data_IF_087785629594
#
_entry.id   IF_087785629594
#
_cell.length_a   1.000
_cell.length_b   1.000
_cell.length_c   1.000
_cell.angle_alpha   90.00
_cell.angle_beta   90.00
_cell.angle_gamma   90.00
#
_symmetry.space_group_name_H-M   'P 1'
#
loop_
_entity.id
_entity.type
_entity.pdbx_description
1 polymer ?
#
# COMPACT_ATOMS: atom_id res chain seq x y z
N UNK A 1 -5.65 -27.44 28.09
CA UNK A 1 -5.29 -27.20 25.97
C UNK A 1 -4.38 -26.38 26.04
N UNK A 2 -3.77 -27.01 24.77
CA UNK A 2 -3.01 -25.85 23.94
C UNK A 2 -3.53 -24.88 23.84
N UNK A 3 -3.11 -23.64 23.84
CA UNK A 3 -3.50 -22.26 23.82
C UNK A 3 -3.21 -22.23 22.16
N UNK A 4 -4.25 -21.74 21.62
CA UNK A 4 -4.53 -21.80 20.37
C UNK A 4 -3.40 -20.20 19.79
N UNK A 5 -2.56 -20.60 19.21
CA UNK A 5 -1.30 -18.90 18.56
C UNK A 5 -2.10 -18.74 17.96
N UNK A 6 -2.48 -17.43 18.05
CA UNK A 6 -3.46 -16.37 17.30
C UNK A 6 -1.89 -15.33 15.98
N UNK A 7 -1.43 -15.97 14.77
CA UNK A 7 -0.61 -15.47 14.15
C UNK A 7 -0.97 -13.88 13.76
N UNK A 8 -0.69 -12.97 13.62
CA UNK A 8 -0.84 -11.41 13.25
C UNK A 8 -0.98 -11.55 11.95
N UNK A 9 -0.50 -11.83 10.86
CA UNK A 9 -1.00 -12.18 9.53
C UNK A 9 -1.06 -13.81 9.16
N UNK A 10 -1.24 -14.29 8.27
CA UNK A 10 -1.24 -15.35 7.15
C UNK A 10 -1.18 -15.01 5.84
N UNK A 11 -0.89 -15.76 4.71
CA UNK A 11 -0.82 -15.36 3.43
C UNK A 11 -2.20 -15.44 2.92
N UNK A 12 -3.25 -14.97 2.46
CA UNK A 12 -4.06 -15.21 1.74
C UNK A 12 -3.91 -16.24 0.85
N UNK A 13 -5.44 -17.54 0.61
CA UNK A 13 -5.16 -18.54 0.17
C UNK A 13 -6.34 -19.08 -0.57
N UNK A 14 -6.75 -19.41 -1.68
CA UNK A 14 -8.46 -19.26 -1.89
C UNK A 14 -8.63 -20.79 -2.79
N UNK A 15 -7.62 -21.18 -3.08
CA UNK A 15 -7.83 -22.83 -3.37
C UNK A 15 -7.07 -22.81 -5.14
N UNK A 16 -7.36 -21.81 -6.01
CA UNK A 16 -7.04 -22.25 -7.41
C UNK A 16 -5.47 -22.01 -7.55
N UNK A 17 -4.64 -21.34 -6.88
CA UNK A 17 -3.38 -21.04 -6.81
C UNK A 17 -2.21 -22.01 -7.12
N UNK A 18 -2.46 -23.23 -6.88
CA UNK A 18 -1.72 -24.59 -7.66
C UNK A 18 -1.93 -25.03 -8.38
N UNK A 19 -3.42 -24.67 -8.86
CA UNK A 19 -3.58 -25.38 -10.27
C UNK A 19 -3.40 -24.19 -11.56
N UNK A 20 -3.12 -22.95 -10.82
CA UNK A 20 -2.96 -21.88 -12.06
C UNK A 20 -1.48 -21.76 -12.18
N UNK A 21 -1.08 -22.52 -11.28
CA UNK A 21 0.69 -22.02 -10.75
C UNK A 21 1.25 -23.29 -12.13
N UNK A 22 0.94 -24.58 -11.92
CA UNK A 22 1.00 -25.79 -12.29
C UNK A 22 0.31 -25.47 -13.79
N UNK A 23 -0.35 -24.91 -14.67
CA UNK A 23 -1.21 -24.27 -16.10
C UNK A 23 -0.07 -23.68 -16.22
N UNK A 24 0.27 -22.58 -15.77
CA UNK A 24 1.60 -21.64 -16.05
C UNK A 24 3.08 -22.54 -16.71
N UNK A 25 3.26 -23.35 -15.84
CA UNK A 25 4.08 -24.32 -16.11
C UNK A 25 4.19 -25.61 -17.36
N UNK A 26 2.85 -25.88 -17.27
CA UNK A 26 2.35 -26.23 -18.76
C UNK A 26 2.29 -25.50 -19.76
N UNK A 27 2.40 -24.21 -20.04
CA UNK A 27 2.37 -23.53 -21.08
C UNK A 27 3.88 -23.11 -21.54
N UNK A 28 4.72 -23.98 -20.78
CA UNK A 28 6.32 -23.57 -21.22
C UNK A 28 6.34 -22.28 -20.85
N UNK A 29 5.81 -21.11 -20.46
CA UNK A 29 6.14 -19.37 -20.45
C UNK A 29 6.07 -19.04 -19.02
N UNK A 30 6.67 -19.19 -18.01
CA UNK A 30 6.86 -19.26 -17.05
C UNK A 30 7.68 -17.64 -16.27
N UNK A 31 7.99 -17.01 -17.54
CA UNK A 31 8.66 -15.54 -17.26
C UNK A 31 7.76 -14.82 -17.39
N UNK A 32 8.24 -13.57 -17.29
CA UNK A 32 7.26 -11.81 -17.56
C UNK A 32 6.34 -11.97 -18.67
N UNK A 33 5.05 -11.52 -18.39
CA UNK A 33 4.14 -11.25 -19.95
C UNK A 33 3.37 -12.59 -20.42
N UNK A 34 3.26 -13.29 -19.87
CA UNK A 34 2.48 -15.23 -19.99
C UNK A 34 1.34 -14.68 -19.75
N UNK A 35 0.18 -15.54 -19.72
CA UNK A 35 -0.38 -15.63 -19.43
C UNK A 35 -1.93 -15.24 -18.32
N UNK A 36 -1.19 -15.87 -17.28
CA UNK A 36 -1.59 -15.39 -16.05
C UNK A 36 -1.40 -13.97 -15.58
N UNK A 37 -0.36 -13.49 -16.10
CA UNK A 37 0.59 -11.89 -16.18
C UNK A 37 -0.76 -11.10 -17.43
N UNK A 38 -0.80 -11.23 -18.12
CA UNK A 38 -1.93 -11.02 -19.01
C UNK A 38 -3.51 -10.69 -18.50
N UNK A 39 -3.62 -11.53 -17.85
CA UNK A 39 -5.00 -12.17 -16.91
C UNK A 39 -4.85 -10.85 -16.02
N UNK A 40 -3.78 -11.10 -15.15
CA UNK A 40 -4.08 -10.09 -13.72
C UNK A 40 -3.99 -8.62 -14.48
N UNK A 41 -3.51 -8.00 -15.34
CA UNK A 41 -3.72 -6.92 -15.88
C UNK A 41 -5.25 -6.67 -16.77
N UNK A 42 -5.59 -7.55 -17.27
CA UNK A 42 -7.18 -7.00 -17.69
C UNK A 42 -7.92 -7.47 -16.83
N UNK A 43 -7.53 -7.81 -15.47
CA UNK A 43 -8.41 -7.57 -14.48
C UNK A 43 -8.52 -6.43 -14.02
N UNK A 44 -7.29 -6.06 -13.30
CA UNK A 44 -6.74 -4.67 -12.78
C UNK A 44 -7.61 -3.54 -13.97
N UNK A 45 -7.63 -3.96 -15.22
CA UNK A 45 -7.91 -2.87 -15.91
C UNK A 45 -9.70 -2.73 -16.17
N UNK A 46 -10.14 -3.81 -16.42
CA UNK A 46 -11.71 -3.82 -16.04
C UNK A 46 -12.08 -3.26 -14.90
N UNK A 47 -11.37 -3.65 -13.98
CA UNK A 47 -12.50 -3.72 -12.57
C UNK A 47 -12.20 -1.79 -12.27
N UNK A 48 -11.16 -1.85 -12.03
CA UNK A 48 -10.63 -0.17 -11.65
C UNK A 48 -11.17 0.29 -12.83
N UNK A 49 -11.00 0.41 -13.65
CA UNK A 49 -11.38 1.34 -15.02
C UNK A 49 -10.30 1.95 -15.65
N UNK A 50 -8.61 1.42 -15.48
CA UNK A 50 -7.87 2.26 -15.14
C UNK A 50 -7.50 1.94 -17.12
N UNK A 51 -6.78 3.05 -17.60
CA UNK A 51 -5.97 2.56 -18.82
C UNK A 51 -5.28 1.67 -19.13
N UNK A 52 -4.30 1.31 -18.46
CA UNK A 52 -3.45 0.73 -18.13
C UNK A 52 -2.84 0.18 -16.83
N UNK A 53 -2.36 -1.64 -16.06
CA UNK A 53 -2.02 -1.96 -15.46
C UNK A 53 -0.88 -2.59 -15.73
N UNK A 54 -0.07 -2.59 -14.97
CA UNK A 54 1.11 -3.53 -15.35
C UNK A 54 2.18 -4.11 -14.48
N UNK A 55 1.94 -5.60 -14.32
CA UNK A 55 2.43 -6.19 -12.69
C UNK A 55 4.06 -5.83 -12.66
N UNK A 56 4.32 -5.79 -11.21
CA UNK A 56 6.16 -5.90 -11.51
C UNK A 56 6.51 -6.53 -9.76
N UNK A 57 7.55 -7.11 -9.82
CA UNK A 57 8.06 -7.93 -9.02
C UNK A 57 8.18 -7.46 -7.53
N UNK A 58 7.47 -6.40 -7.11
CA UNK A 58 7.37 -5.76 -5.81
C UNK A 58 6.51 -4.44 -6.16
N UNK A 59 5.97 -3.72 -5.31
CA UNK A 59 5.48 -2.36 -5.36
C UNK A 59 6.68 -1.25 -5.31
N UNK A 60 7.69 -1.76 -4.77
CA UNK A 60 9.07 -0.98 -4.47
C UNK A 60 9.42 -0.57 -6.17
N UNK A 61 9.36 -2.09 -6.87
CA UNK A 61 9.88 -1.59 -7.97
C UNK A 61 8.46 -0.96 -8.64
N UNK A 62 7.35 -0.84 -8.76
CA UNK A 62 6.67 -0.25 -9.65
C UNK A 62 6.61 1.50 -8.77
N UNK A 63 6.95 1.68 -7.66
CA UNK A 63 7.18 2.96 -7.09
C UNK A 63 8.24 3.31 -7.92
N UNK A 64 9.44 2.83 -8.06
CA UNK A 64 10.74 3.38 -8.76
C UNK A 64 10.58 3.82 -10.17
N UNK A 65 9.53 3.31 -11.01
CA UNK A 65 8.85 3.17 -11.95
C UNK A 65 8.15 4.32 -12.31
N UNK A 66 7.76 5.19 -11.33
CA UNK A 66 7.15 6.15 -11.33
C UNK A 66 7.96 7.31 -11.20
N UNK A 67 8.66 7.10 -10.53
CA UNK A 67 10.45 8.34 -10.58
C UNK A 67 11.12 8.26 -12.06
N UNK A 68 10.82 7.02 -12.73
CA UNK A 68 11.38 7.38 -13.79
C UNK A 68 10.21 8.35 -14.58
N UNK A 69 9.15 7.83 -14.77
CA UNK A 69 8.29 8.39 -15.60
C UNK A 69 7.86 10.10 -15.67
N UNK A 70 8.08 10.04 -14.30
CA UNK A 70 8.02 11.73 -14.00
C UNK A 70 9.17 11.99 -14.34
N UNK A 71 10.53 11.62 -14.85
CA UNK A 71 11.63 12.07 -14.88
C UNK A 71 12.41 12.92 -13.99
N UNK A 72 12.71 12.41 -12.56
CA UNK A 72 12.83 12.60 -11.92
C UNK A 72 14.32 12.75 -11.34
N UNK A 73 15.07 13.86 -11.03
CA UNK A 73 16.47 14.39 -11.43
C UNK A 73 17.03 14.54 -10.08
N UNK A 74 18.18 14.59 -9.67
CA UNK A 74 18.73 15.26 -8.21
C UNK A 74 18.19 16.40 -8.11
N UNK A 75 18.41 16.68 -7.02
CA UNK A 75 17.28 18.18 -6.42
C UNK A 75 16.42 18.49 -6.88
N UNK A 76 15.31 17.23 -7.39
CA UNK A 76 13.92 17.24 -7.49
C UNK A 76 13.44 17.24 -6.08
N UNK A 77 12.58 18.23 -5.82
CA UNK A 77 11.49 17.78 -4.52
C UNK A 77 10.33 16.80 -4.70
N UNK A 78 10.33 15.77 -3.78
CA UNK A 78 8.98 14.83 -3.85
C UNK A 78 8.25 14.85 -2.16
N UNK A 79 7.01 15.24 -2.29
CA UNK A 79 6.02 15.20 -0.91
C UNK A 79 5.79 14.26 -0.73
N UNK A 80 5.92 13.85 0.40
CA UNK A 80 5.50 12.19 0.96
C UNK A 80 4.83 12.42 2.36
N UNK A 81 4.25 11.70 2.88
CA UNK A 81 3.45 11.16 4.23
C UNK A 81 5.05 10.75 4.80
N UNK A 82 4.99 11.50 6.41
CA UNK A 82 6.27 11.37 7.06
C UNK A 82 6.02 9.56 7.98
N UNK A 83 4.83 9.50 8.06
CA UNK A 83 4.18 8.13 8.24
C UNK A 83 3.68 7.11 7.00
N UNK A 84 5.18 6.31 6.71
CA UNK A 84 4.55 5.27 5.69
C UNK A 84 5.75 4.66 5.87
N UNK A 85 5.86 3.25 4.60
CA UNK A 85 6.96 2.39 4.69
C UNK A 85 8.31 3.13 3.38
N UNK A 86 9.48 2.92 4.09
CA UNK A 86 10.64 3.24 3.56
C UNK A 86 10.55 3.13 2.05
N UNK A 87 9.79 2.50 1.53
CA UNK A 87 9.97 2.01 -0.40
C UNK A 87 9.24 3.65 -1.05
N UNK A 88 8.18 3.95 -0.38
CA UNK A 88 7.43 5.72 -1.01
C UNK A 88 8.93 6.46 -0.86
N UNK A 89 9.92 6.41 -0.06
CA UNK A 89 10.74 7.31 -0.15
C UNK A 89 12.10 7.07 -0.94
N UNK A 90 11.76 6.00 -0.60
CA UNK A 90 13.44 4.82 -1.22
C UNK A 90 13.19 5.42 -3.09
N UNK A 91 11.94 5.08 -3.63
CA UNK A 91 11.76 4.83 -4.67
C UNK A 91 12.17 6.32 -5.64
N UNK A 92 12.19 7.95 -5.26
CA UNK A 92 12.80 8.88 -5.34
C UNK A 92 14.08 9.25 -5.12
N UNK A 93 14.43 8.72 -3.93
CA UNK A 93 15.87 9.01 -3.78
C UNK A 93 16.71 8.36 -4.15
N UNK A 94 16.86 7.03 -4.89
CA UNK A 94 17.67 6.42 -5.89
C UNK A 94 17.44 7.07 -6.72
N UNK A 95 16.93 8.40 -7.24
CA UNK A 95 16.95 9.24 -8.56
C UNK A 95 17.56 10.38 -8.04
N UNK A 96 17.66 10.40 -6.97
CA UNK A 96 18.69 11.60 -6.13
C UNK A 96 17.45 12.90 -5.58
N UNK A 97 16.47 12.40 -5.73
CA UNK A 97 15.13 13.27 -5.02
C UNK A 97 15.52 13.96 -3.85
N UNK A 98 15.28 15.00 -3.40
CA UNK A 98 14.85 15.46 -1.83
C UNK A 98 13.47 14.89 -1.45
N UNK A 99 12.83 14.36 -0.22
CA UNK A 99 12.19 14.07 0.17
C UNK A 99 11.80 15.06 0.61
N UNK A 100 10.44 15.96 0.69
CA UNK A 100 9.58 16.80 1.60
C UNK A 100 8.84 15.81 2.35
N UNK A 101 9.14 15.93 3.88
CA UNK A 101 8.40 15.23 4.81
C UNK A 101 6.75 15.94 5.25
N UNK A 102 5.41 15.36 5.02
CA UNK A 102 4.73 16.21 5.90
C UNK A 102 4.29 15.46 6.63
N UNK A 103 3.46 16.13 7.64
CA UNK A 103 2.93 15.29 8.95
C UNK A 103 1.79 14.93 8.14
N UNK A 104 1.26 13.77 9.48
CA UNK A 104 -0.21 13.69 8.88
C UNK A 104 -1.33 14.24 9.76
N UNK A 105 -2.91 13.88 9.23
CA UNK A 105 -3.92 13.92 10.47
C UNK A 105 -3.77 12.84 11.24
N UNK A 106 -4.65 13.48 12.52
CA UNK A 106 -4.86 11.99 14.09
C UNK A 106 -5.30 11.26 13.95
N UNK A 107 -6.86 11.82 12.90
CA UNK A 107 -8.28 10.87 12.64
C UNK A 107 -7.55 9.75 11.96
N UNK A 108 -6.93 9.95 10.20
CA UNK A 108 -7.05 8.83 9.06
C UNK A 108 -5.50 8.67 9.71
N UNK A 109 -4.58 9.27 10.07
CA UNK A 109 -2.97 8.75 10.03
C UNK A 109 -2.36 9.15 8.56
N UNK A 110 -3.33 9.33 7.53
CA UNK A 110 -2.82 9.84 6.23
C UNK A 110 -2.29 11.02 6.10
N UNK A 111 -1.77 11.50 4.75
CA UNK A 111 -1.15 12.84 5.09
C UNK A 111 -2.05 14.00 4.98
N UNK A 112 -1.53 15.47 5.85
CA UNK A 112 -2.47 16.42 6.35
C UNK A 112 -2.46 17.07 4.87
N UNK A 113 -3.17 17.19 4.41
CA UNK A 113 -3.72 17.97 3.01
C UNK A 113 -3.44 19.60 2.97
N UNK A 114 -4.06 19.70 4.55
CA UNK A 114 -3.69 20.98 4.95
C UNK A 114 -2.65 21.93 4.94
N UNK A 115 -1.82 21.31 4.90
CA UNK A 115 -0.41 21.69 5.18
C UNK A 115 0.56 21.38 3.53
N UNK A 116 0.03 20.89 2.60
CA UNK A 116 0.58 20.30 1.79
C UNK A 116 0.76 21.35 0.48
N UNK A 117 -0.48 22.69 0.68
CA UNK A 117 0.61 23.64 -0.05
C UNK A 117 1.39 24.89 0.35
N UNK A 118 1.75 24.68 1.30
CA UNK A 118 2.72 25.57 1.92
C UNK A 118 4.07 25.03 1.49
N UNK A 119 4.64 23.62 1.90
CA UNK A 119 5.42 22.25 1.27
C UNK A 119 5.93 22.68 -0.30
N UNK A 120 5.09 23.33 -1.92
CA UNK A 120 5.38 23.40 -2.57
C UNK A 120 6.26 24.66 -2.79
N UNK A 121 7.44 24.18 -3.48
CA UNK A 121 8.48 24.82 -4.06
C UNK A 121 8.18 24.19 -5.72
N UNK A 122 9.41 25.67 -6.19
CA UNK A 122 9.47 24.98 -7.80
C UNK A 122 10.28 23.90 -8.41
N UNK A 123 10.97 23.62 -7.15
CA UNK A 123 12.00 22.29 -7.57
C UNK A 123 10.44 20.60 -7.12
N UNK A 124 9.52 20.91 -6.27
CA UNK A 124 8.39 20.22 -6.42
C UNK A 124 7.86 19.16 -7.93
N UNK A 125 8.15 18.25 -8.00
CA UNK A 125 7.73 17.29 -8.77
C UNK A 125 6.58 15.96 -8.91
N UNK A 126 6.57 15.85 -7.72
CA UNK A 126 5.18 14.94 -7.42
C UNK A 126 4.65 14.81 -6.15
N UNK A 127 3.74 14.74 -5.92
CA UNK A 127 3.43 14.73 -4.80
C UNK A 127 2.50 12.93 -4.66
N UNK A 128 2.74 12.27 -2.75
CA UNK A 128 2.78 11.06 -3.17
C UNK A 128 2.03 10.82 -2.07
N UNK A 129 0.51 10.61 -2.06
CA UNK A 129 -0.42 10.68 -0.70
C UNK A 129 -0.44 8.77 -0.54
N UNK A 130 -0.16 8.55 0.54
CA UNK A 130 -0.15 7.08 1.12
C UNK A 130 -1.58 6.84 1.39
N UNK A 131 -2.26 5.63 0.72
CA UNK A 131 -3.89 5.62 1.74
C UNK A 131 -3.31 4.92 3.01
N UNK A 132 -2.90 5.11 4.24
CA UNK A 132 -2.76 4.44 5.31
C UNK A 132 -3.93 3.41 5.53
N UNK A 133 -3.72 1.82 6.18
CA UNK A 133 -4.93 1.15 6.21
C UNK A 133 -5.59 1.02 5.53
N UNK A 134 -5.62 1.33 4.06
CA UNK A 134 -6.47 0.93 2.95
C UNK A 134 -7.49 2.09 3.16
N UNK A 135 -7.57 3.29 4.04
CA UNK A 135 -8.34 4.86 4.11
C UNK A 135 -7.67 5.28 2.90
N UNK A 136 -8.84 5.90 2.40
CA UNK A 136 -8.62 7.01 1.56
C UNK A 136 -7.69 8.28 2.21
N UNK A 137 -7.15 8.95 1.23
CA UNK A 137 -6.56 10.24 1.76
C UNK A 137 -7.53 11.34 1.44
N UNK A 138 -7.96 12.92 1.44
CA UNK A 138 -8.82 13.65 1.20
C UNK A 138 -8.29 13.98 -0.08
N UNK A 139 -8.42 13.12 -1.08
CA UNK A 139 -8.31 13.20 -2.67
C UNK A 139 -8.11 14.46 -3.39
N UNK A 140 -9.82 14.89 -3.55
CA UNK A 140 -10.09 15.58 -4.03
C UNK A 140 -9.14 16.84 -3.77
N UNK A 141 -9.07 17.55 -2.11
CA UNK A 141 -8.07 18.58 -2.00
C UNK A 141 -6.65 18.41 -2.33
N UNK A 142 -6.29 17.31 -2.25
CA UNK A 142 -5.09 17.16 -2.34
C UNK A 142 -4.79 17.16 -4.32
N UNK A 143 -5.55 16.85 -4.88
CA UNK A 143 -5.47 16.73 -6.29
C UNK A 143 -6.06 17.85 -6.79
N UNK A 144 -6.89 18.81 -6.20
CA UNK A 144 -7.20 20.68 -6.50
C UNK A 144 -5.58 21.48 -6.07
N UNK A 145 -4.75 21.32 -4.88
CA UNK A 145 -3.75 21.60 -4.76
C UNK A 145 -2.95 21.29 -6.03
N UNK A 146 -2.58 20.03 -6.50
CA UNK A 146 -1.84 19.44 -7.42
C UNK A 146 -1.82 20.08 -8.46
N UNK A 147 -3.48 19.97 -8.89
CA UNK A 147 -3.61 20.58 -10.32
C UNK A 147 -3.34 22.24 -10.41
N UNK A 148 -3.48 22.99 -9.43
CA UNK A 148 -3.33 24.21 -9.79
C UNK A 148 -1.68 24.81 -9.79
N UNK A 149 -1.13 23.42 -9.44
CA UNK A 149 0.50 23.60 -9.36
C UNK A 149 0.94 23.28 -10.57
N UNK A 150 0.53 22.28 -11.29
CA UNK A 150 0.65 21.08 -12.10
C UNK A 150 1.70 20.46 -11.78
N UNK A 151 1.80 19.89 -11.01
CA UNK A 151 2.19 18.97 -10.16
C UNK A 151 1.59 17.13 -10.09
N UNK A 152 2.16 16.38 -10.78
CA UNK A 152 1.47 14.65 -10.64
C UNK A 152 1.30 14.56 -9.69
N UNK A 153 0.30 13.59 -9.24
CA UNK A 153 0.01 12.82 -8.01
C UNK A 153 0.26 11.28 -8.45
N UNK A 154 1.09 10.91 -7.43
CA UNK A 154 1.22 9.54 -7.36
C UNK A 154 0.73 9.01 -6.21
N UNK A 155 -0.48 7.84 -6.59
CA UNK A 155 -0.96 7.14 -5.23
C UNK A 155 -0.10 5.91 -4.20
N UNK A 156 0.28 5.64 -3.64
CA UNK A 156 0.41 4.99 -3.04
C UNK A 156 0.36 3.72 -2.47
N UNK A 157 -1.24 3.12 -3.46
CA UNK A 157 -2.13 2.37 -2.97
C UNK A 157 -1.45 0.83 -2.22
N UNK A 158 -0.66 0.74 -1.88
CA UNK A 158 0.07 -0.57 -1.28
C UNK A 158 -0.76 -1.12 0.08
N UNK A 159 -1.63 -0.72 0.02
CA UNK A 159 -3.03 -0.66 1.39
C UNK A 159 -4.18 -0.46 0.54
N UNK A 160 -4.54 -0.10 -0.55
CA UNK A 160 -5.91 0.78 -0.70
C UNK A 160 -6.30 -0.23 -1.84
N UNK A 161 -5.79 -1.45 -2.64
CA UNK A 161 -6.55 -2.09 -3.23
C UNK A 161 -8.31 -2.34 -3.29
N UNK A 162 -9.08 -2.11 -4.35
CA UNK A 162 -10.75 -1.89 -4.39
C UNK A 162 -11.17 -1.36 -3.00
N UNK A 163 -10.38 -0.48 -2.20
CA UNK A 163 -11.08 0.76 -1.69
C UNK A 163 -11.50 1.81 -2.43
N UNK A 164 -12.29 2.71 -1.86
CA UNK A 164 -12.96 3.68 -2.92
C UNK A 164 -12.91 4.87 -1.87
N UNK A 165 -12.50 6.25 -2.62
CA UNK A 165 -12.93 7.32 -2.17
C UNK A 165 -14.01 8.09 -3.15
N UNK A 166 -15.17 8.60 -2.47
CA UNK A 166 -16.25 8.85 -3.12
C UNK A 166 -16.51 8.46 -4.35
N UNK A 167 -16.59 6.89 -4.21
CA UNK A 167 -17.10 5.77 -5.33
C UNK A 167 -16.22 5.89 -6.47
N UNK A 168 -14.81 6.58 -6.20
CA UNK A 168 -13.84 6.16 -7.49
C UNK A 168 -12.69 5.45 -6.54
N UNK A 169 -12.44 4.34 -7.80
CA UNK A 169 -11.48 3.10 -6.68
C UNK A 169 -10.37 3.52 -6.24
N UNK A 170 -9.80 3.54 -5.46
CA UNK A 170 -7.67 3.58 -4.87
C UNK A 170 -7.40 3.24 -6.13
N UNK A 171 -6.29 4.22 -6.36
CA UNK A 171 -5.43 4.06 -6.96
C UNK A 171 -5.60 4.94 -8.70
N UNK A 172 -6.69 4.80 -8.67
CA UNK A 172 -7.48 5.95 -10.31
C UNK A 172 -7.19 6.98 -10.09
N UNK A 173 -7.25 7.87 -9.09
CA UNK A 173 -7.88 9.06 -8.99
C UNK A 173 -6.56 10.32 -9.36
N UNK A 174 -4.68 9.93 -8.82
CA UNK A 174 -3.81 10.50 -9.43
C UNK A 174 -3.14 9.95 -10.72
N UNK A 175 -2.31 11.05 -11.67
CA UNK A 175 -1.66 10.33 -12.64
C UNK A 175 -0.96 8.41 -12.68
N UNK A 176 -0.81 8.82 -11.48
CA UNK A 176 -0.15 7.19 -11.56
C UNK A 176 -0.33 6.58 -10.27
N UNK A 177 -0.34 5.53 -10.23
CA UNK A 177 -0.85 4.79 -8.47
C UNK A 177 0.20 3.19 -8.56
N UNK A 178 0.61 2.77 -7.43
CA UNK A 178 1.43 1.23 -7.30
C UNK A 178 0.44 0.71 -6.24
N UNK A 179 0.47 -0.36 -6.45
CA UNK A 179 -0.13 -1.87 -5.42
C UNK A 179 0.86 -2.78 -4.78
N UNK A 180 0.72 -3.08 -3.72
CA UNK A 180 1.37 -4.42 -3.27
C UNK A 180 0.29 -5.83 -3.16
N UNK A 181 1.40 -6.67 -3.45
CA UNK A 181 1.21 -7.87 -3.64
C UNK A 181 2.65 -8.62 -3.02
N UNK A 182 2.61 -8.21 -1.80
CA UNK A 182 3.68 -8.60 -0.84
C UNK A 182 2.62 -9.73 0.38
N UNK A 183 3.71 -10.86 0.74
CA UNK A 183 2.70 -11.91 1.96
C UNK A 183 1.61 -11.22 2.87
N UNK A 184 1.87 -9.77 3.09
CA UNK A 184 1.17 -9.08 4.40
C UNK A 184 0.14 -8.51 4.09
N UNK A 185 -0.06 -8.54 2.25
CA UNK A 185 -1.86 -7.38 1.80
C UNK A 185 -2.63 -8.39 1.59
N UNK A 186 -3.54 -7.81 1.56
CA UNK A 186 -4.91 -8.76 0.93
C UNK A 186 -5.02 -9.51 0.00
N UNK A 187 -3.92 -9.33 -0.96
CA UNK A 187 -4.00 -9.90 -2.04
C UNK A 187 -2.34 -9.97 -2.54
N UNK A 188 -1.85 -11.69 -2.69
CA UNK A 188 -0.67 -11.70 -2.58
C UNK A 188 -0.35 -12.90 -3.46
N UNK A 189 1.49 -12.82 -4.04
CA UNK A 189 1.68 -13.81 -4.44
C UNK A 189 3.65 -14.01 -3.68
N UNK A 190 3.54 -13.53 -2.90
CA UNK A 190 4.38 -13.55 -1.87
C UNK A 190 5.35 -12.19 -2.32
N UNK A 191 5.78 -12.07 -3.18
CA UNK A 191 6.45 -10.80 -3.47
C UNK A 191 5.89 -10.59 -4.59
N UNK A 192 5.56 -9.29 -5.03
CA UNK A 192 4.58 -8.81 -6.36
C UNK A 192 3.82 -7.30 -6.24
N UNK A 193 3.67 -6.65 -7.30
CA UNK A 193 3.18 -5.36 -6.95
C UNK A 193 2.49 -5.30 -8.90
N UNK A 194 2.14 -3.80 -8.61
CA UNK A 194 1.45 -3.17 -10.03
C UNK A 194 1.99 -1.82 -10.13
N UNK A 195 1.97 -1.30 -11.28
CA UNK A 195 1.53 -0.08 -11.43
C UNK A 195 0.74 0.11 -12.40
N UNK A 196 -0.38 1.44 -11.78
CA UNK A 196 -1.35 1.56 -12.66
C UNK A 196 -1.47 2.56 -13.14
N UNK A 197 -1.31 2.92 -14.68
CA UNK A 197 -1.28 4.19 -15.42
C UNK A 197 -2.53 4.81 -15.92
N UNK A 198 -2.96 6.14 -15.10
CA UNK A 198 -4.25 6.70 -15.53
C UNK A 198 -3.81 7.78 -16.21
N UNK A 199 -3.02 8.30 -16.73
CA UNK A 199 -2.12 9.22 -18.10
C UNK A 199 -1.97 8.23 -19.06
N UNK A 200 -2.71 8.21 -20.37
CA UNK A 200 -2.75 7.71 -21.08
C UNK A 200 -1.36 7.84 -22.16
N UNK A 201 -0.58 9.44 -21.90
CA UNK A 201 0.40 9.38 -21.96
C UNK A 201 2.01 9.07 -22.20
N UNK A 202 1.58 8.57 -20.34
CA UNK A 202 2.87 7.16 -20.16
C UNK A 202 3.13 6.49 -20.53
N UNK A 203 1.72 5.18 -20.95
CA UNK A 203 1.56 3.90 -21.03
C UNK A 203 2.98 3.55 -21.71
N UNK A 204 3.05 3.98 -22.94
CA UNK A 204 4.18 3.52 -23.46
C UNK A 204 5.53 3.77 -23.16
N UNK A 205 5.97 4.83 -22.42
CA UNK A 205 7.25 4.84 -21.72
C UNK A 205 6.63 3.97 -20.53
N UNK A 206 6.20 3.53 -20.37
CA UNK A 206 6.12 2.49 -18.70
C UNK A 206 6.62 1.43 -19.10
N UNK A 207 6.14 0.75 -20.24
CA UNK A 207 6.12 -0.64 -21.34
C UNK A 207 7.81 -0.69 -21.63
N UNK A 208 8.42 0.56 -21.60
CA UNK A 208 9.84 0.77 -22.14
C UNK A 208 10.49 0.45 -20.85
N UNK A 209 10.34 1.05 -20.18
CA UNK A 209 11.49 1.09 -18.81
C UNK A 209 10.75 0.30 -18.29
N UNK A 210 10.04 -0.82 -18.01
CA UNK A 210 9.30 -1.95 -17.26
C UNK A 210 10.35 -2.96 -18.31
N UNK A 211 10.66 -2.97 -19.24
CA UNK A 211 11.22 -4.18 -20.43
C UNK A 211 12.49 -3.58 -20.61
N UNK A 212 13.11 -3.62 -19.43
CA UNK A 212 14.86 -2.64 -19.38
C UNK A 212 15.14 -1.62 -20.57
N UNK A 213 14.18 -1.12 -20.96
CA UNK A 213 14.61 -0.01 -21.89
C UNK A 213 14.22 -0.04 -23.16
N UNK A 214 13.92 -0.95 -23.47
CA UNK A 214 13.48 -1.57 -25.35
C UNK A 214 11.99 -1.77 -25.76
N UNK A 215 12.18 -1.25 -26.75
CA UNK A 215 10.80 -1.09 -27.43
C UNK A 215 10.06 -2.88 -27.91
N UNK A 216 10.38 -3.77 -26.90
CA UNK A 216 9.81 -4.72 -27.03
C UNK A 216 8.62 -4.93 -27.43
N UNK A 217 7.69 -4.46 -26.70
CA UNK A 217 6.28 -4.25 -27.14
C UNK A 217 5.35 -3.60 -28.05
N UNK A 218 6.33 -2.72 -28.96
CA UNK A 218 5.94 -2.50 -30.24
C UNK A 218 6.18 -3.05 -30.79
N UNK A 219 7.44 -4.02 -31.44
CA UNK A 219 7.59 -5.49 -31.74
C UNK A 219 6.71 -6.34 -31.67
N UNK A 220 6.04 -6.90 -30.66
CA UNK A 220 4.97 -7.86 -30.59
C UNK A 220 3.79 -7.03 -31.28
N UNK A 221 3.70 -5.60 -31.12
CA UNK A 221 2.44 -5.44 -31.87
C UNK A 221 2.66 -5.13 -33.45
N UNK A 222 3.59 -5.88 -33.78
CA UNK A 222 3.76 -5.32 -35.11
C UNK A 222 4.49 -3.84 -35.72
N UNK A 223 4.56 -3.52 -34.67
CA UNK A 223 4.97 -1.73 -35.12
C UNK A 223 6.48 -1.44 -35.63
N UNK A 224 7.43 -2.26 -35.36
CA UNK A 224 8.93 -2.29 -35.50
C UNK A 224 9.16 -3.97 -35.59
N UNK A 225 9.93 -3.82 -36.91
CA UNK A 225 10.67 -5.31 -37.47
C UNK A 225 11.58 -5.65 -36.34
N UNK A 226 12.42 -4.95 -35.58
CA UNK A 226 12.93 -5.53 -34.40
C UNK A 226 13.21 -4.56 -33.78
N UNK A 227 13.55 -5.16 -32.05
CA UNK A 227 13.33 -4.07 -31.13
C UNK A 227 14.68 -4.19 -30.44
N UNK A 228 14.91 -3.32 -30.08
CA UNK A 228 16.57 -2.67 -29.83
C UNK A 228 16.43 -1.50 -27.94
N UNK A 229 17.47 -1.09 -27.64
CA UNK A 229 17.80 -0.62 -26.49
C UNK A 229 17.43 1.18 -27.01
N UNK A 230 16.35 1.63 -26.31
CA UNK A 230 16.18 3.48 -27.04
C UNK A 230 15.51 4.15 -25.70
N UNK A 231 15.96 3.55 -24.60
CA UNK A 231 15.53 3.80 -23.64
C UNK A 231 16.30 3.84 -22.10
N UNK A 232 16.33 4.45 -20.68
CA UNK A 232 16.49 3.82 -19.55
C UNK A 232 15.69 2.98 -19.08
N UNK A 233 16.19 1.73 -18.66
CA UNK A 233 14.90 0.61 -17.71
C UNK A 233 15.53 0.16 -16.85
N UNK A 234 14.71 -1.21 -16.16
CA UNK A 234 15.17 -2.51 -15.80
C UNK A 234 14.48 -3.59 -15.92
N UNK A 235 14.38 -4.83 -15.59
CA UNK A 235 13.58 -6.00 -15.39
C UNK A 235 12.68 -5.93 -14.80
N UNK A 236 11.75 -4.59 -14.60
CA UNK A 236 10.59 -4.85 -13.48
C UNK A 236 9.22 -6.21 -14.00
N UNK A 237 9.68 -6.48 -14.66
CA UNK A 237 8.62 -7.81 -14.96
C UNK A 237 7.92 -8.93 -13.98
N UNK A 238 7.07 -9.07 -13.38
CA UNK A 238 6.74 -10.08 -12.23
C UNK A 238 6.73 -11.72 -13.18
N UNK A 239 6.83 -12.78 -12.76
CA UNK A 239 7.04 -13.91 -13.10
C UNK A 239 5.80 -14.33 -13.30
N UNK A 240 5.49 -15.82 -14.47
CA UNK A 240 4.28 -15.93 -14.73
C UNK A 240 3.51 -17.04 -13.79
N UNK A 241 4.68 -17.50 -12.61
CA UNK A 241 4.16 -18.50 -11.73
C UNK A 241 3.44 -17.64 -10.24
N UNK A 242 4.05 -16.78 -10.53
CA UNK A 242 3.95 -15.43 -9.31
C UNK A 242 2.19 -14.85 -9.71
N UNK A 243 2.52 -14.19 -10.95
CA UNK A 243 0.94 -13.66 -11.30
C UNK A 243 -0.22 -15.09 -11.76
N UNK A 244 -0.02 -15.96 -11.75
CA UNK A 244 -0.91 -17.37 -11.78
C UNK A 244 -1.50 -17.52 -10.04
N UNK A 245 -0.62 -17.53 -9.06
CA UNK A 245 -0.91 -17.13 -7.55
C UNK A 245 -1.88 -16.14 -7.50
N UNK A 246 -1.15 -15.03 -8.09
CA UNK A 246 -1.96 -13.16 -8.10
C UNK A 246 -3.05 -13.72 -8.54
N UNK A 247 -3.50 -14.10 -9.50
CA UNK A 247 -4.82 -14.44 -10.43
C UNK A 247 -5.77 -15.00 -9.87
N UNK A 248 -5.28 -16.21 -9.13
CA UNK A 248 -6.71 -17.25 -8.20
C UNK A 248 -7.47 -15.95 -7.31
N UNK A 249 -6.48 -15.02 -6.40
CA UNK A 249 -7.67 -13.73 -5.76
C UNK A 249 -7.61 -13.39 -6.21
N UNK A 250 -7.52 -12.68 -6.92
CA UNK A 250 -8.09 -11.08 -8.21
C UNK A 250 -9.10 -11.64 -8.31
N UNK A 251 -9.47 -12.86 -9.12
CA UNK A 251 -10.82 -13.46 -9.81
C UNK A 251 -11.75 -13.63 -8.37
N UNK A 252 -11.49 -13.77 -7.33
CA UNK A 252 -12.40 -13.66 -6.17
C UNK A 252 -12.50 -12.34 -4.88
N UNK A 253 -11.92 -11.31 -5.30
CA UNK A 253 -11.48 -10.27 -4.97
C UNK A 253 -12.99 -10.05 -4.01
N UNK A 254 -14.19 -10.02 -4.11
CA UNK A 254 -15.32 -9.59 -3.28
C UNK A 254 -15.44 -10.64 -2.47
N UNK A 255 -14.97 -11.90 -2.37
CA UNK A 255 -15.07 -12.15 -1.15
C UNK A 255 -13.70 -12.71 -0.18
N UNK A 256 -12.71 -12.19 -0.45
CA UNK A 256 -11.32 -11.42 0.21
C UNK A 256 -12.14 -10.52 0.96
N UNK A 257 -12.77 -9.00 0.18
CA UNK A 257 -12.25 -7.90 0.62
C UNK A 257 -14.03 -8.36 1.69
N UNK A 258 -14.96 -9.19 1.65
CA UNK A 258 -15.90 -9.04 2.55
C UNK A 258 -15.83 -9.79 3.72
N UNK A 259 -14.94 -10.87 3.49
CA UNK A 259 -14.05 -11.20 4.78
C UNK A 259 -13.75 -10.24 5.94
N UNK A 260 -12.73 -9.51 4.61
CA UNK A 260 -11.94 -8.78 5.99
C UNK A 260 -12.75 -7.60 5.94
N UNK A 261 -14.13 -7.26 5.46
CA UNK A 261 -14.55 -6.28 6.12
C UNK A 261 -15.44 -6.60 7.32
N UNK A 262 -15.76 -7.97 7.48
CA UNK A 262 -15.97 -9.05 9.06
C UNK A 262 -15.44 -8.56 9.60
N UNK A 263 -14.16 -9.17 9.33
CA UNK A 263 -13.48 -8.84 10.50
C UNK A 263 -12.93 -7.74 11.52
N UNK A 264 -12.85 -6.41 10.37
CA UNK A 264 -12.48 -5.17 10.77
C UNK A 264 -13.78 -4.54 11.65
N UNK A 265 -14.83 -5.19 11.00
CA UNK A 265 -15.97 -4.05 11.36
C UNK A 265 -16.96 -5.10 12.97
N UNK A 266 -15.86 -6.07 13.12
CA UNK A 266 -15.80 -7.32 14.29
C UNK A 266 -15.45 -6.48 15.54
N UNK A 267 -14.20 -6.23 15.33
CA UNK A 267 -13.00 -5.13 16.19
C UNK A 267 -13.95 -4.05 16.20
N UNK A 268 -14.38 -3.55 15.60
CA UNK A 268 -15.13 -1.89 15.62
C UNK A 268 -16.29 -1.92 16.62
N UNK A 269 -16.88 -2.74 16.37
CA UNK A 269 -18.04 -2.91 17.43
C UNK A 269 -17.51 -3.32 18.75
N UNK A 270 -17.01 -4.35 18.81
CA UNK A 270 -16.86 -4.99 20.32
C UNK A 270 -15.82 -4.71 20.94
N UNK A 271 -14.45 -3.90 20.38
CA UNK A 271 -13.95 -3.10 21.47
C UNK A 271 -14.21 -1.55 21.69
N UNK A 272 -15.65 -1.05 20.75
CA UNK A 272 -15.86 -0.18 21.37
C UNK A 272 -15.98 0.98 22.60
N UNK A 273 -16.25 -0.03 23.51
CA UNK A 273 -16.86 -0.10 24.70
C UNK A 273 -15.47 0.26 25.81
N UNK A 274 -14.68 -0.85 25.47
CA UNK A 274 -13.48 -1.19 25.91
C UNK A 274 -12.18 0.27 25.63
N UNK A 275 -12.55 0.22 24.37
CA UNK A 275 -11.14 1.91 24.06
C UNK A 275 -11.94 2.84 24.32
N UNK A 276 -12.48 3.58 24.50
CA UNK A 276 -13.58 4.40 25.04
C UNK A 276 -13.05 4.48 26.58
N UNK A 277 -13.73 3.44 27.29
CA UNK A 277 -12.99 3.21 28.89
C UNK A 277 -11.65 3.32 29.29
N UNK A 278 -10.60 3.11 28.51
CA UNK A 278 -9.37 3.00 28.31
C UNK A 278 -8.82 4.16 27.65
N UNK A 279 -9.71 4.99 27.28
CA UNK A 279 -8.85 6.12 26.02
C UNK A 279 -8.16 6.09 25.22
N UNK A 280 -8.55 4.43 24.12
CA UNK A 280 -8.10 4.48 22.95
C UNK A 280 -8.56 4.82 22.26
N UNK A 281 -7.51 5.05 21.27
CA UNK A 281 -8.50 5.47 19.66
C UNK A 281 -8.56 4.58 18.40
N UNK A 282 -9.54 4.40 18.28
CA UNK A 282 -9.76 3.31 17.04
C UNK A 282 -9.95 3.75 15.70
N UNK A 283 -9.73 3.15 14.50
CA UNK A 283 -9.40 4.02 12.93
C UNK A 283 -10.70 4.93 12.73
N UNK A 284 -10.73 5.64 12.35
CA UNK A 284 -11.71 6.60 12.13
C UNK A 284 -12.08 6.19 10.37
N UNK A 285 -13.21 5.98 9.85
CA UNK A 285 -13.61 5.92 8.37
C UNK A 285 -14.25 6.95 8.16
N UNK A 286 -13.83 7.86 7.42
CA UNK A 286 -14.36 9.24 6.92
C UNK A 286 -15.66 9.32 5.37
N UNK A 287 -16.94 10.06 5.71
CA UNK A 287 -17.79 10.13 5.15
C UNK A 287 -17.44 10.05 3.77
N UNK A 288 -17.60 9.26 2.49
CA UNK A 288 -18.08 8.88 1.42
C UNK A 288 -16.53 7.86 1.29
N UNK A 289 -15.81 7.71 2.11
CA UNK A 289 -14.70 6.29 2.15
C UNK A 289 -14.96 4.63 2.44
N UNK A 290 -15.52 4.04 1.25
CA UNK A 290 -15.04 2.35 1.38
C UNK A 290 -14.01 1.84 1.34
N UNK A 291 -13.18 1.99 2.50
CA UNK A 291 -11.71 1.16 2.69
C UNK A 291 -11.67 -0.06 2.43
N UNK A 292 -10.25 -0.40 2.21
CA UNK A 292 -9.95 -1.98 1.46
C UNK A 292 -9.53 -3.15 2.54
N UNK A 293 -9.96 -2.73 4.26
CA UNK A 293 -9.99 -3.17 4.95
C UNK A 293 -8.95 -3.98 5.31
N UNK A 294 -7.43 -3.26 5.24
CA UNK A 294 -6.53 -3.85 5.12
C UNK A 294 -5.33 -3.64 6.56
N UNK A 295 -5.88 -3.05 7.55
CA UNK A 295 -5.53 -3.06 8.63
C UNK A 295 -6.07 -2.59 9.88
N UNK A 296 -6.19 -3.18 10.83
CA UNK A 296 -7.40 -2.62 12.44
C UNK A 296 -5.98 -2.37 12.94
N UNK A 297 -5.66 -1.09 13.62
CA UNK A 297 -5.20 -0.90 14.70
C UNK A 297 -5.83 -0.20 15.77
N UNK A 298 -5.06 -0.04 16.86
CA UNK A 298 -5.52 1.18 18.17
C UNK A 298 -4.58 2.10 18.17
N UNK A 299 -4.84 3.13 18.83
CA UNK A 299 -3.66 3.89 19.49
C UNK A 299 -3.97 3.98 20.97
N UNK A 300 -3.03 3.73 21.72
CA UNK A 300 -2.75 3.73 23.39
C UNK A 300 -2.67 5.08 23.55
N UNK A 301 -3.46 5.25 24.91
CA UNK A 301 -2.67 6.43 25.67
C UNK A 301 -0.73 7.22 25.44
N UNK A 302 -0.20 6.63 25.49
CA UNK A 302 1.39 6.56 25.47
C UNK A 302 1.75 4.98 24.82
N UNK A 303 3.46 5.30 25.10
CA UNK A 303 3.94 4.51 24.55
C UNK A 303 4.58 3.15 25.66
N UNK A 304 4.29 3.51 26.92
CA UNK A 304 4.35 2.66 28.04
C UNK A 304 3.39 1.54 28.13
N UNK A 305 2.17 2.04 27.89
CA UNK A 305 0.75 1.35 27.85
C UNK A 305 0.61 0.66 26.55
N UNK A 306 0.93 1.11 25.73
CA UNK A 306 1.12 0.48 24.04
C UNK A 306 1.92 -1.12 23.86
N UNK A 307 3.57 -0.60 24.46
CA UNK A 307 3.88 -1.85 24.73
C UNK A 307 3.68 -2.87 25.90
N UNK A 308 2.80 -2.19 26.85
CA UNK A 308 2.59 -3.56 28.07
C UNK A 308 1.67 -3.96 27.14
N UNK A 309 0.28 -3.45 25.94
CA UNK A 309 -0.52 -4.08 25.90
C UNK A 309 0.18 -5.21 24.84
N UNK A 310 1.34 -5.29 24.09
CA UNK A 310 1.99 -5.63 23.34
C UNK A 310 2.31 -7.63 24.35
N UNK A 311 3.04 -6.51 25.20
CA UNK A 311 3.03 -7.69 26.12
C UNK A 311 2.07 -8.77 26.57
N UNK A 312 1.03 -8.43 27.07
CA UNK A 312 -0.19 -8.82 27.64
C UNK A 312 -0.60 -9.44 26.30
N UNK A 313 -0.91 -9.33 25.50
CA UNK A 313 -1.50 -10.01 24.06
C UNK A 313 -0.50 -11.17 23.50
N UNK A 314 0.84 -10.88 23.47
CA UNK A 314 1.74 -11.94 22.99
C UNK A 314 1.51 -12.88 24.72
N UNK A 315 1.43 -12.94 25.90
CA UNK A 315 1.24 -13.66 26.91
C UNK A 315 -0.49 -14.74 26.50
N UNK A 316 -1.21 -13.96 25.86
CA UNK A 316 -2.66 -14.38 25.80
C UNK A 316 -2.07 -15.47 24.35
N UNK A 317 -1.24 -15.70 23.74
CA UNK A 317 -1.05 -16.17 22.36
C UNK A 317 -1.48 -15.19 21.37
N UNK A 318 -1.53 -14.17 21.08
CA UNK A 318 -2.43 -13.28 20.46
C UNK A 318 -0.87 -12.67 19.66
N UNK A 319 -0.32 -12.13 18.77
CA UNK A 319 0.80 -11.68 17.94
C UNK A 319 0.09 -10.70 17.53
N UNK A 320 0.84 -9.38 17.75
CA UNK A 320 0.58 -8.04 17.19
C UNK A 320 2.07 -7.43 16.94
N UNK A 321 2.01 -6.68 16.75
CA UNK A 321 2.90 -5.46 15.86
C UNK A 321 2.88 -3.73 15.87
N UNK A 322 3.58 -3.01 16.04
CA UNK A 322 3.88 -1.88 15.98
C UNK A 322 4.03 -1.53 14.60
N UNK A 323 3.40 0.01 13.94
CA UNK A 323 3.60 0.61 12.72
C UNK A 323 3.54 2.13 12.97
N UNK A 324 4.68 2.88 11.79
CA UNK A 324 5.85 2.66 11.30
C UNK A 324 6.67 3.80 12.53
N UNK A 325 7.83 3.69 11.95
CA UNK A 325 8.61 4.63 12.83
C UNK A 325 9.10 6.09 12.13
N UNK A 326 8.82 7.33 12.44
CA UNK A 326 8.88 8.12 11.99
C UNK A 326 10.16 8.49 11.05
N UNK A 327 9.85 8.77 9.85
CA UNK A 327 11.13 8.28 8.81
C UNK A 327 12.32 9.71 8.78
N UNK A 328 11.26 10.70 8.97
CA UNK A 328 12.15 11.95 9.31
C UNK A 328 13.72 11.91 10.34
N UNK A 329 13.12 11.46 11.66
CA UNK A 329 14.09 10.70 12.81
C UNK A 329 14.48 9.54 12.41
N UNK A 330 14.86 8.83 11.35
CA UNK A 330 15.60 7.56 10.90
C UNK A 330 17.08 8.32 10.95
N UNK A 331 17.80 7.68 10.79
CA UNK A 331 19.06 7.65 10.48
C UNK A 331 19.06 8.45 9.03
N UNK A 332 18.79 8.06 7.85
CA UNK A 332 18.35 8.29 6.70
C UNK A 332 17.42 9.96 6.76
N UNK A 333 16.87 9.66 7.15
CA UNK A 333 15.95 10.86 7.17
C UNK A 333 16.39 12.54 7.72
N UNK A 334 17.18 12.10 8.77
CA UNK A 334 17.93 13.09 9.43
C UNK A 334 19.33 13.70 8.61
N UNK A 335 19.65 12.75 7.05
CA UNK A 335 20.81 13.44 6.51
C UNK A 335 20.12 14.14 5.40
N UNK A 336 18.80 14.32 5.81
CA UNK A 336 17.38 15.36 5.12
C UNK A 336 17.08 16.73 5.68
N UNK A 337 17.51 16.61 7.21
CA UNK A 337 17.31 17.68 7.87
C UNK A 337 16.36 17.13 8.86
N UNK A 338 16.08 16.05 9.17
CA UNK A 338 14.53 15.71 10.01
C UNK A 338 14.99 16.13 11.50
N UNK A 339 14.46 16.56 12.27
CA UNK A 339 14.37 16.85 13.42
C UNK A 339 13.47 16.06 14.21
N UNK A 340 13.63 15.81 15.96
CA UNK A 340 12.48 15.87 16.53
C UNK A 340 11.69 17.15 16.71
N UNK A 341 10.10 16.86 16.99
CA UNK A 341 9.40 18.07 16.70
C UNK A 341 8.77 18.76 15.01
N UNK A 342 9.35 18.20 14.03
CA UNK A 342 9.19 18.35 13.02
C UNK A 342 7.90 18.00 12.54
N UNK A 343 7.65 16.58 13.06
CA UNK A 343 6.35 15.75 12.76
C UNK A 343 5.74 15.48 13.91
N UNK A 344 4.88 16.09 14.66
CA UNK A 344 4.14 15.98 15.76
C UNK A 344 3.63 14.78 16.04
N UNK A 345 2.42 14.64 15.01
CA UNK A 345 1.38 13.85 14.81
C UNK A 345 2.04 12.75 14.58
N UNK A 346 2.95 12.40 13.38
CA UNK A 346 3.33 10.84 13.38
C UNK A 346 4.71 10.43 14.63
N UNK A 347 4.79 11.31 15.32
CA UNK A 347 6.26 10.91 16.44
C UNK A 347 4.64 10.45 17.64
N UNK A 348 3.89 11.06 17.71
CA UNK A 348 2.69 10.81 18.71
C UNK A 348 2.19 9.27 18.33
N UNK A 349 1.81 9.55 17.19
CA UNK A 349 1.24 7.80 16.87
C UNK A 349 1.99 6.69 16.65
N UNK A 350 3.36 7.26 15.97
CA UNK A 350 4.39 6.08 16.12
C UNK A 350 4.36 5.20 18.02
N UNK A 351 4.53 6.27 18.74
CA UNK A 351 4.68 5.82 19.90
C UNK A 351 3.39 4.51 20.61
N UNK A 352 2.20 5.52 20.11
CA UNK A 352 0.73 5.07 20.60
C UNK A 352 0.62 3.75 19.57
N UNK A 353 0.69 2.98 18.15
CA UNK A 353 0.08 2.68 17.41
C UNK A 353 0.35 0.82 17.68
N UNK A 354 -0.81 0.02 17.86
CA UNK A 354 -0.78 -1.33 17.72
C UNK A 354 -1.81 -1.96 16.94
N UNK A 355 -1.18 -2.62 15.90
CA UNK A 355 -2.40 -3.25 14.91
C UNK A 355 -2.54 -4.67 15.24
N UNK A 356 -3.44 -4.84 15.01
CA UNK A 356 -4.51 -6.61 15.80
C UNK A 356 -4.47 -7.57 14.34
N UNK A 357 -4.80 -8.66 14.41
CA UNK A 357 -4.34 -9.54 13.86
C UNK A 357 -5.83 -9.24 12.72
N UNK A 358 -5.24 -9.04 11.48
CA UNK A 358 -6.62 -9.26 10.47
C UNK A 358 -5.87 -10.41 9.27
N UNK A 359 -6.50 -11.76 8.74
CA UNK A 359 -5.85 -12.10 7.69
C UNK A 359 -7.13 -12.89 7.21
N UNK A 360 -7.34 -13.16 5.98
CA UNK A 360 -8.24 -13.98 5.27
C UNK A 360 -9.11 -15.27 6.20
N UNK A 361 -8.34 -16.07 6.19
CA UNK A 361 -8.53 -17.38 6.97
C UNK A 361 -8.95 -17.11 8.87
N UNK A 362 -9.17 -16.44 9.12
CA UNK A 362 -9.36 -15.52 10.68
C UNK A 362 -10.72 -15.92 11.06
N UNK A 363 -11.28 -17.02 11.63
CA UNK A 363 -12.21 -17.87 12.16
C UNK A 363 -12.77 -17.15 13.88
N UNK A 364 -13.97 -17.42 14.30
CA UNK A 364 -14.40 -17.25 14.89
C UNK A 364 -14.01 -17.00 16.01
N UNK A 365 -12.90 -18.32 16.41
CA UNK A 365 -12.28 -18.75 17.81
C UNK A 365 -11.43 -17.88 17.55
N UNK A 366 -10.68 -17.85 17.13
CA UNK A 366 -9.27 -16.53 16.96
C UNK A 366 -9.61 -14.96 17.17
N UNK A 367 -10.83 -14.74 16.09
CA UNK A 367 -11.51 -13.54 16.88
C UNK A 367 -11.71 -13.30 18.12
N UNK A 368 -12.62 -14.39 18.63
CA UNK A 368 -12.93 -14.74 20.15
C UNK A 368 -11.72 -14.03 20.92
N UNK A 369 -10.81 -14.87 20.47
CA UNK A 369 -9.43 -14.69 21.70
C UNK A 369 -8.89 -13.46 21.54
N UNK A 370 -8.69 -13.14 20.29
CA UNK A 370 -8.04 -11.34 20.03
C UNK A 370 -9.45 -10.66 21.24
N UNK A 371 -10.13 -10.74 20.83
CA UNK A 371 -11.22 -9.99 21.42
C UNK A 371 -10.91 -9.71 22.96
N UNK A 372 -11.13 -11.35 23.63
CA UNK A 372 -11.13 -11.30 24.82
C UNK A 372 -9.47 -10.96 25.61
N UNK A 373 -8.56 -11.05 24.77
CA UNK A 373 -7.44 -10.62 25.16
C UNK A 373 -7.58 -9.31 25.18
N UNK A 374 -8.23 -8.37 23.76
CA UNK A 374 -7.42 -7.12 24.19
C UNK A 374 -8.46 -6.86 25.20
N UNK A 375 -9.64 -7.17 25.54
CA UNK A 375 -11.02 -6.70 26.54
C UNK A 375 -10.78 -6.66 28.02
N UNK A 376 -9.54 -8.01 28.45
CA UNK A 376 -8.70 -8.50 29.66
C UNK A 376 -7.84 -7.49 30.24
N UNK A 377 -7.49 -6.25 29.12
CA UNK A 377 -6.05 -5.82 29.40
C UNK A 377 -6.92 -3.93 29.98
N UNK A 378 -6.63 -3.80 31.07
CA UNK A 378 -6.97 -2.63 31.79
C UNK A 378 -5.24 -1.62 31.37
N UNK A 379 -5.85 -0.80 30.34
CA UNK A 379 -4.95 0.63 30.01
C UNK A 379 -4.60 2.14 31.14
N UNK A 380 -5.29 1.62 32.04
CA UNK A 380 -5.33 2.73 33.74
C UNK A 380 -4.05 2.64 34.45
#
# INVERSE_FOLDING_TARGET
>A
MTETKVDFNKPCIVGNEFTYMADSIKESHISGDGKYSKLCHALLEKQLGVPKALTTPSCSHALEMTAFLLDIKPGDEVIIPDFTFVSTVNAFVIRGARPVFIDIRPDTLNMDETKLEELITPRTRAIVPVHYAGIACEMDTIMAIANRHKIPVVEDNAHGLFGKYKNRWLGTIGSLATQSFHETKNFTCGEGGAILINDPALIEKAEIIREKGTNRSRFFRGQVDKYTWVSIGSSYLLSDILAAFLYAQLEVWEEIQAKRKWIWQTYAAELADWAKANGVVQPVVPEGVDPSWHIYYLLLPDLERRSALIDHLKRSGVNTVFHYLPLHLSEKGREYGGRPGDMPVTESVSDRLIRLPLFYDMGEIEMEQVLNAVTAFKAS
#
